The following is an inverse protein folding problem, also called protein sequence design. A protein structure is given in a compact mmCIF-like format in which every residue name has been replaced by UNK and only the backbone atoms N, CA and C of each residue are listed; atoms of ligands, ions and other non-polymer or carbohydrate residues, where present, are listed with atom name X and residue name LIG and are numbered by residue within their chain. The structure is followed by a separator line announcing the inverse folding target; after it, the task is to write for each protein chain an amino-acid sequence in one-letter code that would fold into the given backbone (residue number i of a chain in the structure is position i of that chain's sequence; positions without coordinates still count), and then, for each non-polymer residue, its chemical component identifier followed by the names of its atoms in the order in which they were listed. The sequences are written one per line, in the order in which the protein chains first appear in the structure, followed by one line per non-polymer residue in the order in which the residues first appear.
data_IF_233022575655
#
_entry.id   IF_233022575655
#
_cell.length_a   1.000
_cell.length_b   1.000
_cell.length_c   1.000
_cell.angle_alpha   90.00
_cell.angle_beta   90.00
_cell.angle_gamma   90.00
#
_symmetry.space_group_name_H-M   'P 1'
#
loop_
_entity.id
_entity.type
_entity.pdbx_description
1 polymer ?
#
# COMPACT_ATOMS: atom_id res chain seq x y z
N UNK A 1 -37.80 -14.32 -10.28
CA UNK A 1 -37.75 -13.26 -9.09
C UNK A 1 -38.40 -12.27 -8.76
N UNK A 2 -39.53 -11.41 -8.19
CA UNK A 2 -40.11 -10.58 -8.30
C UNK A 2 -38.78 -9.68 -8.15
N UNK A 3 -39.18 -8.40 -8.63
CA UNK A 3 -38.63 -6.72 -8.65
C UNK A 3 -38.39 -6.34 -6.80
N UNK A 4 -39.25 -6.73 -5.53
CA UNK A 4 -39.06 -6.71 -4.61
C UNK A 4 -37.84 -7.82 -3.96
N UNK A 5 -37.58 -8.44 -4.61
CA UNK A 5 -36.92 -9.64 -3.88
C UNK A 5 -35.38 -8.94 -4.38
N UNK A 6 -34.71 -8.27 -5.46
CA UNK A 6 -33.88 -7.83 -6.11
C UNK A 6 -33.34 -7.17 -4.87
N UNK A 7 -34.19 -5.74 -4.85
CA UNK A 7 -34.19 -4.45 -4.12
C UNK A 7 -34.15 -4.70 -2.30
N UNK A 8 -34.56 -6.06 -1.79
CA UNK A 8 -34.43 -6.25 -0.41
C UNK A 8 -32.42 -6.68 -0.40
N UNK A 9 -32.11 -7.29 -1.53
CA UNK A 9 -30.85 -8.47 -1.52
C UNK A 9 -29.54 -6.68 -1.53
N UNK A 10 -29.92 -5.61 -2.52
CA UNK A 10 -29.24 -4.51 -2.53
C UNK A 10 -29.45 -3.81 -1.58
N UNK A 11 -30.32 -3.85 -0.22
CA UNK A 11 -30.68 -2.89 0.69
C UNK A 11 -29.31 -3.83 1.61
N UNK A 12 -29.71 -5.12 1.61
CA UNK A 12 -28.83 -5.74 3.00
C UNK A 12 -28.19 -5.76 2.37
N UNK A 13 -26.79 -5.99 1.18
CA UNK A 13 -25.92 -5.85 0.69
C UNK A 13 -25.03 -4.03 0.73
N UNK A 14 -25.96 -3.07 0.93
CA UNK A 14 -25.64 -1.81 1.18
C UNK A 14 -25.24 -1.45 2.97
N UNK A 15 -26.43 -2.68 3.60
CA UNK A 15 -26.07 -2.28 5.09
C UNK A 15 -24.68 -3.05 5.45
N UNK A 16 -24.70 -3.93 4.16
CA UNK A 16 -23.04 -5.16 5.04
C UNK A 16 -21.67 -4.22 4.56
N UNK A 17 -21.82 -3.44 3.64
CA UNK A 17 -20.68 -2.40 3.40
C UNK A 17 -20.77 -1.54 4.22
N UNK A 18 -21.58 -0.69 4.72
CA UNK A 18 -21.92 0.15 5.64
C UNK A 18 -21.14 -0.58 7.12
N UNK A 19 -21.70 -1.59 7.09
CA UNK A 19 -21.20 -2.17 8.52
C UNK A 19 -19.33 -2.58 8.37
N UNK A 20 -19.15 -2.99 6.97
CA UNK A 20 -17.74 -3.29 6.80
C UNK A 20 -16.77 -1.75 7.03
N UNK A 21 -17.39 -0.88 6.48
CA UNK A 21 -16.67 0.61 6.83
C UNK A 21 -16.76 1.15 8.17
N UNK A 22 -17.65 0.59 9.21
CA UNK A 22 -17.59 0.79 10.51
C UNK A 22 -16.97 -0.31 11.46
N UNK A 23 -15.88 -1.02 10.68
CA UNK A 23 -15.33 -2.26 11.57
C UNK A 23 -16.49 -3.27 11.90
N UNK A 24 -17.53 -3.48 12.03
CA UNK A 24 -18.91 -3.87 12.41
C UNK A 24 -18.42 -5.62 11.65
N UNK A 25 -17.40 -6.05 11.63
CA UNK A 25 -17.15 -7.47 10.33
C UNK A 25 -17.69 -8.36 10.77
N UNK A 26 -18.62 -8.80 12.43
CA UNK A 26 -19.74 -9.74 12.44
C UNK A 26 -20.96 -9.46 11.91
N UNK A 27 -21.34 -8.22 11.89
CA UNK A 27 -22.38 -7.75 11.56
C UNK A 27 -23.00 -8.08 9.94
N UNK A 28 -21.65 -7.72 9.24
CA UNK A 28 -21.58 -7.36 7.95
C UNK A 28 -21.22 -9.69 7.24
N UNK A 29 -20.47 -10.15 7.66
CA UNK A 29 -20.68 -11.76 7.68
C UNK A 29 -21.59 -12.28 7.92
N UNK A 30 -22.91 -11.66 8.91
CA UNK A 30 -24.07 -12.48 9.02
C UNK A 30 -24.93 -11.92 7.95
N UNK A 31 -24.94 -10.98 7.24
CA UNK A 31 -25.64 -10.53 6.52
C UNK A 31 -25.04 -10.98 5.12
N UNK A 32 -24.28 -11.47 5.06
CA UNK A 32 -23.20 -11.46 4.01
C UNK A 32 -23.77 -13.33 3.50
N UNK A 33 -23.57 -13.95 4.52
CA UNK A 33 -23.74 -15.39 4.95
C UNK A 33 -25.43 -15.57 4.59
N UNK A 34 -26.46 -14.70 5.06
CA UNK A 34 -27.90 -15.22 4.97
C UNK A 34 -27.99 -15.03 3.09
N UNK A 35 -27.27 -13.98 2.63
CA UNK A 35 -27.95 -13.60 1.26
C UNK A 35 -27.45 -15.07 0.47
N UNK A 36 -26.18 -15.06 0.79
CA UNK A 36 -25.53 -16.39 0.21
C UNK A 36 -26.10 -17.71 0.22
N UNK A 37 -26.72 -17.77 1.51
CA UNK A 37 -27.67 -18.95 1.85
C UNK A 37 -28.91 -18.64 1.02
N UNK A 38 -29.48 -18.02 0.77
CA UNK A 38 -31.16 -17.80 -0.34
C UNK A 38 -30.65 -17.20 -2.02
N UNK A 39 -29.06 -17.07 -1.97
CA UNK A 39 -29.04 -17.11 -3.18
C UNK A 39 -27.32 -16.69 -3.58
N UNK A 40 -26.95 -17.60 -4.49
CA UNK A 40 -25.49 -17.43 -4.84
C UNK A 40 -25.32 -16.01 -5.34
N UNK A 41 -24.53 -14.97 -4.73
CA UNK A 41 -24.37 -13.85 -4.99
C UNK A 41 -23.15 -12.95 -4.78
N UNK A 42 -22.70 -12.86 -6.06
CA UNK A 42 -21.14 -12.31 -6.04
C UNK A 42 -20.61 -11.30 -4.78
N UNK A 43 -20.95 -10.04 -5.26
CA UNK A 43 -20.83 -8.68 -3.81
C UNK A 43 -21.18 -9.46 -2.64
N UNK A 44 -22.20 -9.84 -2.35
CA UNK A 44 -21.75 -10.96 -1.01
C UNK A 44 -20.89 -11.51 -0.56
N UNK A 45 -19.72 -12.58 -1.34
CA UNK A 45 -18.58 -13.11 -1.65
C UNK A 45 -17.33 -12.33 -1.67
N UNK A 46 -17.61 -11.01 -2.30
CA UNK A 46 -16.68 -10.17 -2.29
C UNK A 46 -16.66 -9.48 -1.08
N UNK A 47 -17.55 -9.26 -0.11
CA UNK A 47 -17.78 -8.24 0.81
C UNK A 47 -16.72 -9.11 1.65
N UNK A 48 -17.44 -10.54 1.96
CA UNK A 48 -16.70 -11.41 2.84
C UNK A 48 -15.50 -11.68 2.48
N UNK A 49 -14.70 -11.69 1.12
CA UNK A 49 -13.23 -11.87 0.85
C UNK A 49 -12.80 -10.78 1.40
N UNK A 50 -13.04 -9.21 1.24
CA UNK A 50 -12.41 -7.96 2.07
C UNK A 50 -12.76 -8.03 3.58
N UNK A 51 -13.38 -8.86 4.07
CA UNK A 51 -13.08 -9.13 6.15
C UNK A 51 -12.21 -9.59 6.16
N UNK A 52 -11.99 -11.00 5.19
CA UNK A 52 -11.15 -12.32 5.61
C UNK A 52 -10.14 -11.72 4.96
N UNK A 53 -9.47 -10.70 4.50
CA UNK A 53 -8.44 -9.75 3.90
C UNK A 53 -7.72 -9.16 4.72
N UNK A 54 -9.23 -7.86 5.31
CA UNK A 54 -8.68 -7.28 6.94
C UNK A 54 -8.37 -8.61 8.50
N UNK A 55 -8.93 -9.63 8.13
CA UNK A 55 -8.25 -10.39 9.17
C UNK A 55 -7.52 -11.24 9.41
N UNK A 56 -6.60 -10.57 8.04
CA UNK A 56 -5.31 -11.79 7.57
C UNK A 56 -5.20 -13.04 6.86
N UNK A 57 -6.69 -13.93 7.30
CA UNK A 57 -6.80 -14.74 6.16
C UNK A 57 -6.92 -14.87 4.84
N UNK A 58 -5.87 -14.50 4.19
CA UNK A 58 -5.61 -14.49 3.21
C UNK A 58 -6.06 -15.78 2.10
N UNK A 59 -5.89 -16.84 2.37
CA UNK A 59 -6.06 -18.42 1.64
C UNK A 59 -7.94 -17.90 1.45
N UNK A 60 -8.47 -17.60 2.47
CA UNK A 60 -10.09 -17.57 2.51
C UNK A 60 -10.42 -16.43 1.75
N UNK A 61 -9.95 -15.36 2.33
CA UNK A 61 -9.96 -14.03 1.23
C UNK A 61 -9.82 -14.57 -0.64
N UNK A 62 -8.96 -15.01 -0.96
CA UNK A 62 -8.73 -15.74 -2.29
C UNK A 62 -10.26 -16.76 -2.41
N UNK A 63 -10.31 -17.51 -1.94
CA UNK A 63 -11.24 -18.18 -2.32
C UNK A 63 -12.82 -17.57 -2.19
N UNK A 64 -13.21 -16.92 -1.39
CA UNK A 64 -14.03 -16.30 -1.10
C UNK A 64 -13.83 -15.33 -2.60
N UNK A 65 -12.87 -14.67 -3.38
CA UNK A 65 -13.05 -13.50 -4.20
C UNK A 65 -13.24 -14.56 -5.51
N UNK A 66 -12.54 -15.34 -5.57
CA UNK A 66 -12.74 -16.36 -6.69
C UNK A 66 -14.14 -16.93 -6.79
N UNK A 67 -14.71 -17.36 -5.79
CA UNK A 67 -16.36 -17.40 -5.95
C UNK A 67 -17.11 -16.26 -6.33
N UNK A 68 -16.34 -15.27 -5.95
CA UNK A 68 -17.32 -13.72 -6.88
C UNK A 68 -17.09 -13.62 -8.23
N UNK A 69 -15.90 -13.96 -8.61
CA UNK A 69 -15.44 -14.18 -9.68
C UNK A 69 -15.75 -15.30 -11.01
N UNK A 70 -16.04 -16.46 -10.40
CA UNK A 70 -16.80 -16.92 -11.49
C UNK A 70 -18.81 -17.40 -11.47
N UNK A 71 -18.93 -16.06 -10.52
CA UNK A 71 -20.46 -15.16 -11.09
C UNK A 71 -20.46 -14.39 -11.51
N UNK A 72 -19.54 -13.37 -11.70
CA UNK A 72 -18.98 -12.24 -12.56
C UNK A 72 -18.01 -12.36 -12.45
N UNK A 73 -17.19 -12.20 -13.44
CA UNK A 73 -15.65 -11.91 -14.09
C UNK A 73 -15.88 -10.36 -14.66
N UNK A 74 -16.65 -9.47 -14.81
CA UNK A 74 -16.17 -8.53 -14.96
C UNK A 74 -16.21 -7.12 -14.09
N UNK A 75 -16.56 -7.31 -12.48
CA UNK A 75 -16.28 -6.65 -12.18
C UNK A 75 -14.76 -6.20 -11.78
N UNK A 76 -14.28 -5.28 -11.70
CA UNK A 76 -12.83 -4.95 -11.76
C UNK A 76 -12.39 -5.02 -10.39
N UNK A 77 -13.51 -4.69 -9.42
CA UNK A 77 -13.02 -4.65 -8.30
C UNK A 77 -12.83 -5.48 -7.19
N UNK A 78 -13.46 -6.97 -7.79
CA UNK A 78 -12.98 -8.44 -7.36
C UNK A 78 -11.23 -8.67 -7.90
N UNK A 79 -11.05 -8.14 -8.54
CA UNK A 79 -9.52 -8.40 -9.53
C UNK A 79 -8.76 -7.61 -8.53
N UNK A 80 -9.25 -6.30 -7.93
CA UNK A 80 -8.09 -5.53 -7.27
C UNK A 80 -8.14 -5.82 -5.71
N UNK A 81 -9.55 -6.92 -5.34
CA UNK A 81 -9.39 -7.57 -3.85
C UNK A 81 -8.31 -9.36 -3.86
N UNK A 82 -8.51 -9.41 -5.21
CA UNK A 82 -7.70 -10.33 -5.44
C UNK A 82 -6.08 -10.31 -5.13
N UNK A 83 -5.80 -9.11 -6.44
CA UNK A 83 -3.98 -8.93 -6.33
C UNK A 83 -3.92 -8.33 -4.73
N UNK A 84 -4.78 -7.59 -3.93
CA UNK A 84 -4.59 -7.64 -2.67
C UNK A 84 -4.44 -8.48 -1.78
N UNK A 85 -4.95 -9.91 -1.97
CA UNK A 85 -4.56 -11.08 -1.03
C UNK A 85 -3.39 -11.80 -1.59
N UNK A 86 -3.38 -11.71 -3.04
CA UNK A 86 -2.15 -12.44 -3.14
C UNK A 86 -0.98 -11.52 -2.60
N UNK A 87 -0.56 -10.44 -3.16
CA UNK A 87 0.00 -9.57 -2.21
C UNK A 87 0.08 -9.83 -0.98
N UNK A 88 -0.51 -9.84 -0.04
CA UNK A 88 -0.67 -10.16 1.38
C UNK A 88 0.32 -11.15 1.70
N UNK A 89 0.04 -12.04 0.82
CA UNK A 89 0.32 -13.68 0.93
C UNK A 89 1.40 -13.70 0.12
N UNK A 90 1.99 -12.82 0.03
CA UNK A 90 3.25 -12.80 -0.89
C UNK A 90 3.65 -13.01 -2.30
N UNK A 91 2.29 -13.50 -2.69
CA UNK A 91 2.49 -14.15 -4.10
C UNK A 91 2.48 -13.06 -5.04
N UNK A 92 3.36 -12.41 -5.23
CA UNK A 92 3.39 -11.36 -6.39
C UNK A 92 2.97 -11.28 -7.44
N UNK A 93 3.24 -12.57 -8.14
CA UNK A 93 3.38 -13.10 -9.72
C UNK A 93 1.58 -13.06 -10.00
N UNK A 94 0.89 -13.36 -8.69
CA UNK A 94 -0.76 -13.69 -9.39
C UNK A 94 -1.30 -12.96 -8.63
N UNK A 95 -0.60 -11.37 -7.55
CA UNK A 95 -1.21 -10.38 -7.97
C UNK A 95 -1.29 -9.70 -8.89
N UNK A 96 0.13 -9.20 -9.56
CA UNK A 96 0.70 -8.81 -10.82
C UNK A 96 -0.44 -9.27 -11.97
N UNK A 97 -0.95 -9.89 -11.83
CA UNK A 97 -1.99 -10.68 -13.00
C UNK A 97 -3.17 -10.21 -12.87
N UNK A 98 -3.66 -10.27 -11.34
CA UNK A 98 -4.92 -9.81 -10.91
C UNK A 98 -5.25 -8.05 -11.31
N UNK A 99 -4.01 -7.38 -10.94
CA UNK A 99 -4.41 -6.32 -10.52
C UNK A 99 -3.83 -5.53 -12.16
N UNK A 100 -3.32 -6.28 -13.44
CA UNK A 100 -3.33 -6.11 -14.86
C UNK A 100 -5.13 -6.42 -14.94
N UNK A 101 -5.69 -7.06 -14.91
CA UNK A 101 -6.84 -7.70 -14.91
C UNK A 101 -7.87 -6.87 -14.65
N UNK A 102 -7.77 -6.41 -13.47
CA UNK A 102 -8.27 -5.12 -13.08
C UNK A 102 -8.39 -3.48 -13.71
N UNK A 103 -7.12 -3.26 -13.91
CA UNK A 103 -7.11 -2.60 -14.94
C UNK A 103 -7.81 -2.56 -16.41
N UNK A 104 -7.46 -3.65 -16.72
CA UNK A 104 -8.23 -4.28 -18.56
C UNK A 104 -9.67 -3.83 -18.28
N UNK A 105 -9.92 -3.87 -17.24
CA UNK A 105 -11.76 -3.75 -16.98
C UNK A 105 -11.91 -2.41 -16.58
N UNK A 106 -11.39 -1.39 -16.79
CA UNK A 106 -11.03 -0.28 -16.87
C UNK A 106 -10.91 -0.07 -14.98
N UNK A 107 -10.55 -0.35 -13.99
CA UNK A 107 -9.83 -0.11 -12.62
C UNK A 107 -8.94 0.72 -13.19
N UNK A 108 -9.06 1.90 -13.71
CA UNK A 108 -8.01 2.85 -14.20
C UNK A 108 -7.80 4.12 -12.76
N UNK A 109 -7.36 3.55 -11.66
CA UNK A 109 -7.52 4.35 -10.53
C UNK A 109 -5.77 4.31 -9.97
N UNK A 110 -5.71 5.67 -9.15
CA UNK A 110 -4.02 5.56 -8.76
C UNK A 110 -3.56 4.53 -7.94
N UNK A 111 -4.39 3.82 -7.33
CA UNK A 111 -4.25 3.24 -5.91
C UNK A 111 -4.21 1.73 -6.65
N UNK A 112 -4.56 1.17 -7.72
CA UNK A 112 -4.51 -0.13 -8.42
C UNK A 112 -2.86 0.15 -9.03
N UNK A 113 -2.78 1.52 -9.86
CA UNK A 113 -1.18 1.33 -9.94
C UNK A 113 -0.12 1.11 -8.82
N UNK A 114 -0.43 1.77 -8.17
CA UNK A 114 0.36 1.84 -6.85
C UNK A 114 0.48 0.64 -5.92
N UNK A 115 -0.20 -0.53 -6.31
CA UNK A 115 -0.26 -2.15 -5.37
C UNK A 115 0.37 -2.61 -7.04
N UNK A 116 0.27 -2.63 -8.01
CA UNK A 116 1.00 -3.21 -9.34
C UNK A 116 2.45 -2.78 -8.97
N UNK A 117 3.15 -1.26 -9.04
CA UNK A 117 4.07 -1.08 -8.77
C UNK A 117 4.75 -2.22 -7.84
N UNK A 118 4.42 -1.61 -6.44
CA UNK A 118 4.76 -2.46 -5.04
C UNK A 118 5.30 -3.93 -5.37
N UNK A 119 4.11 -4.66 -6.11
CA UNK A 119 4.67 -6.22 -6.43
C UNK A 119 5.45 -6.42 -7.42
N UNK A 120 5.88 -5.55 -8.47
CA UNK A 120 7.02 -5.65 -9.28
C UNK A 120 7.83 -5.57 -8.65
N UNK A 121 8.12 -4.39 -8.00
CA UNK A 121 9.44 -3.89 -7.07
C UNK A 121 9.85 -4.90 -5.84
N UNK A 122 8.75 -6.14 -5.23
CA UNK A 122 9.02 -7.52 -4.39
C UNK A 122 9.53 -8.24 -5.37
N UNK A 123 9.19 -8.48 -7.01
CA UNK A 123 10.06 -8.67 -7.65
C UNK A 123 11.34 -8.51 -8.52
N UNK A 124 11.68 -7.64 -8.05
CA UNK A 124 12.95 -6.85 -7.98
C UNK A 124 12.35 -5.92 -9.81
N UNK A 125 11.40 -6.00 -10.51
CA UNK A 125 11.06 -5.88 -11.58
C UNK A 125 10.93 -4.19 -11.79
N UNK A 126 11.94 -3.45 -11.69
CA UNK A 126 12.02 -1.94 -11.10
C UNK A 126 11.77 -1.37 -12.60
N UNK A 127 12.15 -1.53 -13.38
CA UNK A 127 11.18 -0.69 -14.60
C UNK A 127 10.16 -0.61 -14.69
N UNK A 128 9.30 -2.20 -14.44
CA UNK A 128 7.92 -2.11 -14.48
C UNK A 128 7.12 -1.42 -13.44
N UNK A 129 8.39 -1.68 -11.75
CA UNK A 129 7.62 -0.23 -10.88
C UNK A 129 8.15 0.92 -11.12
N UNK A 130 8.93 1.29 -11.37
CA UNK A 130 8.83 2.23 -12.19
C UNK A 130 7.56 2.93 -13.01
N UNK A 131 7.59 2.51 -14.19
CA UNK A 131 6.16 3.22 -14.80
C UNK A 131 5.01 2.60 -14.13
N UNK A 132 4.37 1.80 -13.16
CA UNK A 132 3.79 1.59 -12.78
C UNK A 132 3.06 2.69 -11.78
N UNK A 133 4.40 3.53 -10.53
CA UNK A 133 4.22 4.53 -9.80
C UNK A 133 4.12 5.90 -10.50
N UNK A 134 4.85 5.81 -11.76
CA UNK A 134 4.23 6.77 -12.65
C UNK A 134 3.40 7.14 -13.61
N UNK A 135 2.61 6.22 -13.44
CA UNK A 135 0.94 6.55 -13.84
C UNK A 135 0.25 6.55 -12.63
N UNK A 136 0.79 6.09 -11.13
CA UNK A 136 0.39 6.58 -9.85
C UNK A 136 0.27 7.77 -9.81
N UNK A 137 1.35 8.07 -10.30
CA UNK A 137 1.60 10.14 -9.46
C UNK A 137 1.07 10.62 -10.81
N UNK A 138 0.70 10.10 -12.54
CA UNK A 138 -0.27 11.27 -13.52
C UNK A 138 -1.66 11.12 -13.01
N UNK A 139 -2.25 9.92 -12.11
CA UNK A 139 -3.57 10.27 -11.76
C UNK A 139 -3.75 10.86 -10.54
N UNK A 140 -2.56 11.16 -9.50
CA UNK A 140 -2.31 11.38 -8.13
C UNK A 140 -1.23 12.18 -8.01
N UNK A 141 -1.36 13.61 -8.26
CA UNK A 141 0.15 14.20 -8.09
C UNK A 141 0.63 14.53 -6.97
N UNK A 142 -0.27 14.39 -5.99
CA UNK A 142 0.47 13.93 -4.95
C UNK A 142 0.69 12.71 -3.86
N UNK A 143 0.58 11.94 -4.22
CA UNK A 143 0.44 10.09 -3.96
C UNK A 143 2.17 10.46 -3.20
N UNK A 144 2.29 10.76 -2.29
CA UNK A 144 3.50 10.44 -1.40
C UNK A 144 4.05 9.33 -1.49
N UNK A 145 3.11 8.46 -0.99
CA UNK A 145 3.45 7.01 -1.53
C UNK A 145 4.61 6.57 -2.42
N UNK A 146 3.88 6.74 -3.63
CA UNK A 146 4.25 6.49 -4.58
C UNK A 146 6.08 7.52 -5.18
N UNK A 147 6.22 8.27 -4.69
CA UNK A 147 7.18 9.14 -4.57
C UNK A 147 8.10 8.77 -4.10
N UNK A 148 7.53 8.28 -2.85
CA UNK A 148 8.61 7.55 -1.50
C UNK A 148 9.11 6.12 -2.04
N UNK A 149 8.18 5.04 -2.86
CA UNK A 149 8.70 3.72 -3.05
C UNK A 149 9.41 4.00 -4.56
N UNK A 150 9.58 5.28 -5.69
CA UNK A 150 9.96 5.55 -6.65
C UNK A 150 11.30 5.64 -6.22
N UNK A 151 11.70 6.57 -5.20
CA UNK A 151 13.02 6.99 -4.82
C UNK A 151 13.39 5.53 -4.22
N UNK A 152 13.19 4.75 -3.40
CA UNK A 152 13.56 3.39 -3.17
C UNK A 152 14.06 2.56 -4.24
N UNK A 153 13.46 2.43 -5.23
CA UNK A 153 13.53 1.67 -6.35
C UNK A 153 14.65 2.23 -7.32
N UNK A 154 14.68 3.64 -7.48
CA UNK A 154 16.11 4.08 -8.00
C UNK A 154 17.42 4.00 -7.53
N UNK A 155 17.16 4.29 -6.04
CA UNK A 155 18.35 4.05 -5.11
C UNK A 155 18.60 2.31 -5.11
N UNK A 156 17.79 1.45 -5.51
CA UNK A 156 17.79 -0.16 -5.51
C UNK A 156 18.63 -0.48 -6.92
N UNK A 157 18.43 0.69 -8.22
CA UNK A 157 19.22 1.04 -9.04
C UNK A 157 20.54 1.13 -8.94
N UNK A 158 20.84 2.22 -8.37
CA UNK A 158 21.85 3.02 -8.13
C UNK A 158 21.76 4.23 -8.57
N UNK A 159 20.68 4.39 -9.19
CA UNK A 159 20.18 6.18 -9.75
C UNK A 159 20.17 7.25 -9.04
N UNK A 160 21.02 7.35 -8.39
CA UNK A 160 21.03 8.45 -7.25
C UNK A 160 20.15 9.49 -7.42
N UNK A 161 20.77 10.34 -8.51
CA UNK A 161 19.79 12.04 -8.62
C UNK A 161 18.41 11.28 -9.12
N UNK A 162 17.94 10.49 -9.03
CA UNK A 162 16.59 10.54 -9.60
C UNK A 162 16.06 10.08 -8.49
N UNK A 163 16.73 9.14 -7.63
CA UNK A 163 16.29 9.11 -6.12
C UNK A 163 16.36 10.09 -4.99
N UNK A 164 17.40 10.80 -5.35
CA UNK A 164 17.03 12.35 -4.55
C UNK A 164 16.00 13.04 -5.14
N UNK A 165 15.41 13.21 -6.22
CA UNK A 165 14.16 13.91 -7.02
C UNK A 165 13.01 13.64 -5.96
N UNK A 166 12.91 12.06 -6.36
CA UNK A 166 12.03 11.70 -5.71
C UNK A 166 11.77 11.64 -4.17
N UNK A 167 13.24 11.69 -3.48
CA UNK A 167 12.75 12.03 -2.44
C UNK A 167 12.35 13.55 -2.07
N UNK A 168 13.38 14.41 -2.83
CA UNK A 168 12.61 15.88 -2.74
C UNK A 168 11.02 16.08 -2.79
N UNK A 169 10.51 15.58 -3.86
CA UNK A 169 9.58 15.67 -4.53
C UNK A 169 8.34 14.92 -2.64
N UNK A 170 8.62 13.99 -2.40
CA UNK A 170 8.33 13.49 -1.28
C UNK A 170 7.70 14.32 -0.06
N UNK A 171 8.97 15.08 0.30
CA UNK A 171 9.49 16.10 1.48
C UNK A 171 8.52 17.01 0.94
N UNK A 172 8.25 17.66 -0.38
CA UNK A 172 7.65 18.67 -0.84
C UNK A 172 6.34 18.38 -0.39
N UNK A 173 5.72 17.55 -0.39
CA UNK A 173 4.27 17.26 -0.40
C UNK A 173 4.11 17.20 1.51
N UNK A 174 4.82 16.53 1.76
CA UNK A 174 4.85 15.47 3.43
C UNK A 174 6.07 16.38 4.48
N UNK A 175 6.46 17.72 4.40
CA UNK A 175 7.27 18.04 5.09
C UNK A 175 8.30 17.47 6.54
N UNK A 176 7.02 17.08 7.18
CA UNK A 176 7.21 16.11 8.15
C UNK A 176 7.06 14.32 8.12
N UNK A 177 8.51 13.80 7.33
CA UNK A 177 8.44 12.35 6.81
C UNK A 177 9.18 12.29 7.18
N UNK A 178 10.07 12.02 8.57
CA UNK A 178 11.03 11.22 8.58
C UNK A 178 11.95 10.39 7.85
N UNK A 179 11.28 9.35 7.36
CA UNK A 179 11.44 8.22 6.05
C UNK A 179 12.44 8.68 5.47
N UNK A 180 11.53 9.50 4.28
CA UNK A 180 11.70 10.37 3.42
C UNK A 180 13.18 11.26 3.38
N UNK A 181 12.86 11.96 4.67
CA UNK A 181 14.60 12.71 5.31
C UNK A 181 15.54 11.67 5.43
N UNK A 182 15.33 10.59 6.02
CA UNK A 182 16.76 9.89 6.25
C UNK A 182 17.44 9.21 4.49
N UNK A 183 16.34 8.33 4.00
CA UNK A 183 16.56 8.07 2.66
C UNK A 183 17.03 9.39 1.51
N UNK A 184 16.85 10.39 1.55
CA UNK A 184 17.39 11.67 1.03
C UNK A 184 18.97 11.69 1.52
N UNK A 185 19.00 11.98 2.82
CA UNK A 185 20.50 11.79 3.40
C UNK A 185 21.38 10.87 3.17
N UNK A 186 20.62 9.45 2.95
CA UNK A 186 21.85 8.62 2.75
C UNK A 186 21.67 8.30 1.54
N UNK A 187 20.98 8.83 0.33
CA UNK A 187 21.42 9.39 -0.95
C UNK A 187 22.56 10.16 -1.34
N UNK A 188 22.44 11.58 -0.35
CA UNK A 188 23.53 12.75 -0.64
C UNK A 188 24.74 11.89 0.43
N UNK A 189 24.83 11.28 1.37
CA UNK A 189 25.98 10.71 2.14
C UNK A 189 26.94 9.99 0.80
N UNK A 190 25.67 9.21 -0.03
CA UNK A 190 26.63 8.13 -1.11
C UNK A 190 27.15 9.05 -1.94
N UNK A 191 26.48 9.98 -2.69
CA UNK A 191 26.76 10.91 -3.46
C UNK A 191 28.03 11.89 -3.37
N UNK A 192 28.47 11.79 -1.79
CA UNK A 192 29.73 12.77 -1.56
C UNK A 192 28.91 14.06 -0.80
N UNK A 193 27.78 14.31 -0.86
CA UNK A 193 27.25 15.35 -0.33
C UNK A 193 27.00 15.34 0.51
N UNK A 194 28.18 15.67 1.77
CA UNK A 194 27.97 15.28 3.48
C UNK A 194 27.37 16.36 4.11
N UNK A 195 27.39 17.72 3.39
CA UNK A 195 26.43 19.02 4.26
C UNK A 195 25.32 18.74 4.06
N UNK A 196 24.58 18.45 3.14
CA UNK A 196 23.44 18.31 3.13
C UNK A 196 22.58 16.37 3.81
N UNK A 197 23.58 15.65 3.56
CA UNK A 197 23.60 14.35 3.42
C UNK A 197 23.49 14.64 5.29
N UNK A 198 24.26 15.01 6.10
CA UNK A 198 24.31 15.08 7.76
C UNK A 198 23.64 15.67 8.25
N UNK A 199 22.84 16.88 7.36
CA UNK A 199 21.61 17.54 7.79
C UNK A 199 20.11 16.74 7.52
N UNK A 200 19.95 16.18 6.53
CA UNK A 200 18.82 15.23 6.30
C UNK A 200 18.76 14.00 7.17
N UNK A 201 20.52 13.31 7.39
CA UNK A 201 20.06 12.16 8.57
C UNK A 201 19.68 12.74 9.43
N UNK A 202 19.93 13.58 10.23
CA UNK A 202 19.22 13.65 11.91
C UNK A 202 17.75 13.58 11.80
N UNK A 203 17.47 13.73 11.18
CA UNK A 203 15.75 12.85 11.19
C UNK A 203 15.71 11.38 11.39
N UNK A 204 16.64 10.61 11.31
CA UNK A 204 16.87 9.31 11.79
C UNK A 204 16.31 9.68 13.38
N UNK A 205 16.65 10.65 13.73
CA UNK A 205 16.23 10.99 15.86
C UNK A 205 14.64 10.70 16.12
N UNK A 206 13.89 11.05 15.26
CA UNK A 206 12.25 11.34 15.02
C UNK A 206 11.96 9.83 14.87
N UNK A 207 12.68 8.89 14.26
CA UNK A 207 12.12 7.73 13.74
C UNK A 207 13.11 6.57 15.26
N UNK A 208 13.65 6.87 15.77
CA UNK A 208 14.20 6.57 17.07
C UNK A 208 13.61 6.61 18.13
N UNK A 209 12.71 5.86 19.56
CA UNK A 209 12.07 6.43 20.39
C UNK A 209 13.31 6.34 21.26
N UNK A 210 13.89 7.46 21.50
CA UNK A 210 15.56 7.18 22.63
C UNK A 210 14.67 7.57 23.46
N UNK A 211 15.30 6.90 24.74
CA UNK A 211 14.74 7.45 26.04
C UNK A 211 15.05 8.82 26.57
N UNK A 212 14.48 9.91 27.13
CA UNK A 212 14.27 11.20 27.23
C UNK A 212 15.72 11.61 27.64
N UNK A 213 16.56 10.57 28.46
CA UNK A 213 17.69 11.12 29.31
C UNK A 213 18.81 10.24 28.37
N UNK A 214 18.49 9.82 27.52
CA UNK A 214 19.77 9.41 26.54
C UNK A 214 20.39 10.82 25.01
N UNK A 215 18.89 11.53 25.09
CA UNK A 215 19.27 12.71 24.40
C UNK A 215 19.86 13.91 24.95
N UNK A 216 19.83 14.02 26.36
CA UNK A 216 21.06 14.93 26.89
C UNK A 216 22.03 14.60 27.11
N UNK A 217 22.79 13.78 26.52
CA UNK A 217 24.15 13.14 26.95
C UNK A 217 24.83 13.34 25.28
N UNK A 218 24.02 14.33 24.35
CA UNK A 218 24.37 14.47 22.75
C UNK A 218 25.94 14.73 22.99
N UNK A 219 26.57 14.16 22.31
CA UNK A 219 28.30 14.98 21.93
C UNK A 219 28.49 16.31 21.38
N UNK A 220 28.53 17.68 21.68
CA UNK A 220 28.63 18.78 21.34
C UNK A 220 29.84 19.22 20.80
N UNK A 221 30.56 18.18 20.51
CA UNK A 221 31.71 18.72 19.88
C UNK A 221 32.85 19.05 20.61
N UNK A 222 32.85 19.33 22.40
CA UNK A 222 33.66 19.09 23.30
C UNK A 222 34.52 17.97 23.61
N UNK A 223 35.96 18.59 23.82
CA UNK A 223 37.18 17.51 24.14
C UNK A 223 36.79 16.35 24.94
N UNK A 224 36.95 15.41 24.09
CA UNK A 224 36.80 13.92 24.65
C UNK A 224 38.21 13.72 26.24
N UNK A 225 39.17 14.88 26.38
CA UNK A 225 40.02 14.70 27.15
C UNK A 225 39.89 13.98 28.68
N UNK A 226 40.58 12.94 28.93
CA UNK A 226 39.69 12.30 30.52
C UNK A 226 38.51 11.90 30.63
N UNK A 227 38.00 12.00 29.82
CA UNK A 227 36.67 10.80 30.03
C UNK A 227 36.42 9.28 29.63
N UNK A 228 36.67 8.09 30.53
CA UNK A 228 36.11 6.99 29.33
C UNK A 228 34.86 7.05 28.81
N UNK A 229 35.39 6.36 27.66
CA UNK A 229 33.86 6.36 27.26
C UNK A 229 32.98 5.13 27.47
#
# INVERSE_FOLDING_TARGET
MTEDSKDIIEQDLNKAINFLGQNKFSEAESICNEIIKEKNNSDAYHILSSIKLYKQEFNKSIELVNKSIEINDENPGYYVTLGCAHSASKDYKNSIKAFKKAISLNAEVAQVHFYLGESYRKLKKYNDAIASFYRTIELSPDHVAAYMLLGLVYQEKKQFDLSVQSFKKCIEIMPDYPEAHLNLGLCYLLVGDYENGWREYEWRKKLIKLPSDDLKKEWTGQSLDNKAL
#
